data_IF_747207114964
#
_entry.id   IF_747207114964
#
_cell.length_a   1.000
_cell.length_b   1.000
_cell.length_c   1.000
_cell.angle_alpha   90.00
_cell.angle_beta   90.00
_cell.angle_gamma   90.00
#
_symmetry.space_group_name_H-M   'P 1'
#
loop_
_entity.id
_entity.type
_entity.pdbx_description
1 polymer ?
#
# COMPACT_ATOMS: atom_id res chain seq x y z
N UNK A 1 32.06 -37.27 -25.96
CA UNK A 1 31.50 -37.14 -27.08
C UNK A 1 31.03 -35.22 -27.49
N UNK A 2 31.26 -34.99 -28.71
CA UNK A 2 31.00 -34.14 -29.51
C UNK A 2 30.07 -33.28 -29.39
N UNK A 3 29.71 -32.06 -28.90
CA UNK A 3 29.02 -31.26 -29.03
C UNK A 3 28.92 -30.47 -30.27
N UNK A 4 27.59 -30.35 -31.45
CA UNK A 4 27.41 -29.30 -32.38
C UNK A 4 26.28 -30.08 -32.90
N UNK A 5 25.21 -28.87 -33.55
CA UNK A 5 25.19 -27.46 -33.86
C UNK A 5 23.93 -26.93 -33.40
N UNK A 6 24.12 -25.45 -33.78
CA UNK A 6 23.40 -24.19 -33.50
C UNK A 6 22.21 -24.57 -34.66
N UNK A 7 20.78 -24.08 -34.76
CA UNK A 7 20.50 -24.14 -35.82
C UNK A 7 19.51 -22.91 -35.49
N UNK A 8 19.66 -21.90 -35.30
CA UNK A 8 19.37 -20.32 -36.19
C UNK A 8 18.45 -20.63 -37.38
N UNK A 9 17.09 -20.74 -37.56
CA UNK A 9 16.27 -20.36 -38.35
C UNK A 9 14.99 -19.18 -38.56
N UNK A 10 16.11 -17.99 -38.78
CA UNK A 10 14.88 -16.74 -39.29
C UNK A 10 13.99 -16.91 -40.08
N UNK A 11 12.56 -16.63 -39.66
CA UNK A 11 11.38 -16.74 -40.66
C UNK A 11 10.82 -15.16 -40.22
N UNK A 12 11.04 -14.46 -40.95
CA UNK A 12 10.18 -13.21 -41.26
C UNK A 12 8.82 -12.89 -41.55
N UNK A 13 7.33 -12.69 -40.78
CA UNK A 13 6.18 -12.93 -41.44
C UNK A 13 5.42 -11.74 -40.92
N UNK A 14 5.55 -10.71 -41.65
CA UNK A 14 4.94 -9.49 -41.86
C UNK A 14 3.68 -9.48 -41.95
N UNK A 15 2.88 -8.95 -41.28
CA UNK A 15 1.02 -8.28 -41.40
C UNK A 15 0.81 -7.58 -40.76
N UNK A 16 0.88 -6.51 -41.71
CA UNK A 16 0.01 -4.95 -40.98
C UNK A 16 -1.34 -5.49 -40.90
N UNK A 17 -2.17 -5.35 -39.31
CA UNK A 17 -3.73 -4.88 -39.14
C UNK A 17 -3.79 -3.53 -38.48
N UNK A 18 -3.93 -2.97 -39.23
CA UNK A 18 -4.32 -1.48 -38.64
C UNK A 18 -5.94 -1.55 -38.57
N UNK A 19 -6.26 -1.28 -37.05
CA UNK A 19 -7.77 -0.91 -36.78
C UNK A 19 -7.86 0.38 -35.00
N UNK A 20 -8.40 1.43 -35.54
CA UNK A 20 -9.03 2.71 -35.19
C UNK A 20 -8.85 2.78 -33.74
N UNK A 21 -8.32 3.70 -33.63
CA UNK A 21 -8.73 4.63 -32.40
C UNK A 21 -9.97 4.50 -31.32
N UNK A 22 -10.06 4.57 -30.20
CA UNK A 22 -11.22 4.45 -29.17
C UNK A 22 -11.22 5.47 -27.79
N UNK A 23 -10.82 6.43 -28.16
CA UNK A 23 -10.69 7.19 -26.62
C UNK A 23 -12.32 7.33 -26.36
N UNK A 24 -12.45 6.67 -25.04
CA UNK A 24 -13.88 7.07 -24.55
C UNK A 24 -13.57 7.81 -22.96
N UNK A 25 -13.89 9.06 -22.88
CA UNK A 25 -13.66 9.61 -22.14
C UNK A 25 -15.11 9.35 -21.06
N UNK A 26 -15.09 8.75 -19.80
CA UNK A 26 -15.93 8.62 -19.28
C UNK A 26 -16.48 10.20 -18.30
N UNK A 27 -17.34 10.68 -18.66
CA UNK A 27 -17.96 12.13 -17.71
C UNK A 27 -18.24 12.03 -16.34
N UNK A 28 -17.50 12.57 -15.30
CA UNK A 28 -18.09 12.62 -14.18
C UNK A 28 -19.36 13.63 -13.92
N UNK A 29 -20.22 13.40 -13.65
CA UNK A 29 -21.82 13.68 -13.30
C UNK A 29 -21.41 14.68 -11.92
N UNK A 30 -20.99 15.63 -12.15
CA UNK A 30 -21.27 16.71 -11.21
C UNK A 30 -22.59 16.93 -10.68
N UNK A 31 -22.63 16.32 -9.55
CA UNK A 31 -24.27 16.76 -8.46
C UNK A 31 -24.46 18.05 -8.30
N UNK A 32 -25.42 19.00 -8.85
CA UNK A 32 -25.84 19.98 -8.76
C UNK A 32 -26.03 20.47 -7.28
N UNK A 33 -25.15 20.89 -6.44
CA UNK A 33 -25.05 21.67 -5.16
C UNK A 33 -25.92 23.07 -5.41
N UNK A 34 -26.91 22.82 -4.35
CA UNK A 34 -27.90 23.81 -4.23
C UNK A 34 -27.18 25.42 -3.50
N UNK A 35 -27.60 26.19 -4.60
CA UNK A 35 -27.12 27.59 -4.38
C UNK A 35 -28.27 27.97 -2.85
N UNK A 36 -27.69 28.00 -1.70
CA UNK A 36 -28.47 28.09 -0.43
C UNK A 36 -27.85 29.23 0.07
N UNK A 37 -28.43 30.43 0.28
CA UNK A 37 -28.31 31.49 1.17
C UNK A 37 -27.23 31.77 2.01
N UNK A 38 -26.65 33.57 1.54
CA UNK A 38 -25.88 34.46 2.28
C UNK A 38 -27.14 34.77 3.52
N UNK A 39 -26.15 34.32 4.68
CA UNK A 39 -26.50 34.70 5.73
C UNK A 39 -25.85 35.02 7.02
N UNK A 40 -25.82 36.55 7.56
CA UNK A 40 -24.81 36.84 8.55
C UNK A 40 -25.55 37.38 9.82
N UNK A 41 -25.44 36.55 10.32
CA UNK A 41 -25.73 36.88 12.06
C UNK A 41 -25.52 35.40 12.48
N UNK A 42 -24.99 35.26 14.51
CA UNK A 42 -24.78 36.41 15.27
C UNK A 42 -24.33 35.59 16.53
N UNK A 43 -23.36 36.31 17.09
CA UNK A 43 -22.80 35.08 18.26
C UNK A 43 -23.50 35.84 19.34
N UNK A 44 -23.97 34.11 20.18
CA UNK A 44 -24.66 34.76 21.95
C UNK A 44 -24.79 32.77 21.56
N UNK A 45 -24.81 32.17 22.77
CA UNK A 45 -24.59 30.65 23.43
C UNK A 45 -25.43 30.48 24.56
N UNK A 46 -25.34 29.13 24.99
CA UNK A 46 -25.68 28.69 26.62
C UNK A 46 -25.99 27.25 26.54
N UNK A 47 -25.06 26.59 27.34
CA UNK A 47 -25.23 25.29 27.60
C UNK A 47 -26.67 24.21 27.92
N UNK A 48 -26.20 22.87 27.76
CA UNK A 48 -26.66 21.50 28.28
C UNK A 48 -28.55 21.75 28.30
N UNK A 49 -28.94 20.21 28.50
CA UNK A 49 -28.40 18.93 28.90
C UNK A 49 -28.92 17.97 28.08
N UNK A 50 -28.20 16.30 28.84
CA UNK A 50 -28.98 15.55 28.89
C UNK A 50 -29.95 14.73 27.54
N UNK A 51 -30.13 13.72 26.91
CA UNK A 51 -29.33 12.60 27.34
C UNK A 51 -29.34 11.54 25.93
N UNK A 52 -28.77 9.81 26.55
CA UNK A 52 -28.32 9.43 27.04
C UNK A 52 -26.93 8.38 26.49
N UNK A 53 -27.46 7.08 27.07
CA UNK A 53 -26.43 5.75 26.69
C UNK A 53 -26.36 4.91 25.21
N UNK A 54 -24.98 4.51 25.11
CA UNK A 54 -24.80 3.07 24.39
C UNK A 54 -23.34 3.96 23.79
N UNK A 55 -22.15 3.37 23.84
CA UNK A 55 -21.42 2.64 24.98
C UNK A 55 -20.73 1.59 24.95
N UNK A 56 -19.22 1.19 24.76
CA UNK A 56 -18.80 2.14 24.95
C UNK A 56 -17.33 2.10 24.15
N UNK A 57 -15.91 2.65 24.39
CA UNK A 57 -14.74 2.33 23.77
C UNK A 57 -12.94 2.83 24.46
N UNK A 58 -12.21 2.88 23.68
CA UNK A 58 -11.04 2.86 24.07
C UNK A 58 -10.42 3.66 22.73
N UNK A 59 -9.48 4.36 23.12
CA UNK A 59 -9.08 5.21 23.76
C UNK A 59 -8.00 6.11 23.60
N UNK A 60 -7.18 6.50 22.20
CA UNK A 60 -6.07 6.68 22.08
C UNK A 60 -5.67 8.00 22.17
N UNK A 61 -6.11 8.53 23.35
CA UNK A 61 -5.76 10.24 23.94
C UNK A 61 -4.04 10.53 23.69
N UNK A 62 -3.63 10.89 22.41
CA UNK A 62 -2.20 10.90 22.17
C UNK A 62 -2.39 12.73 22.24
N UNK A 63 -1.75 13.44 23.36
CA UNK A 63 -1.37 14.45 23.78
C UNK A 63 -0.49 15.15 23.27
N UNK A 64 0.04 14.86 21.96
CA UNK A 64 1.39 15.17 21.22
C UNK A 64 0.21 15.21 19.67
N UNK A 65 -0.23 16.70 19.34
CA UNK A 65 -1.14 16.76 18.14
C UNK A 65 -0.74 17.31 16.83
N UNK A 66 0.42 16.18 16.02
CA UNK A 66 0.97 16.06 14.67
C UNK A 66 0.23 15.66 14.47
N UNK A 67 -0.47 16.87 13.11
CA UNK A 67 -1.60 16.05 11.96
C UNK A 67 -1.36 14.80 11.30
N UNK A 68 -1.83 13.85 11.34
CA UNK A 68 -1.93 12.78 10.33
C UNK A 68 -2.56 13.38 8.61
N UNK A 69 -1.81 14.37 7.95
CA UNK A 69 -1.75 15.32 6.93
C UNK A 69 -0.69 15.03 5.84
N UNK A 70 -0.14 13.48 5.81
CA UNK A 70 0.79 13.42 4.78
C UNK A 70 -0.09 12.15 3.77
N UNK A 71 -0.73 13.06 2.44
CA UNK A 71 -2.08 11.77 1.31
C UNK A 71 -1.04 10.74 0.93
N UNK A 72 0.38 11.10 1.30
CA UNK A 72 1.05 9.95 0.27
C UNK A 72 1.96 8.62 0.81
N UNK A 73 1.25 8.41 2.30
CA UNK A 73 1.61 7.04 2.74
C UNK A 73 3.01 7.15 3.84
N UNK A 74 3.35 8.25 3.16
CA UNK A 74 4.81 7.85 4.30
C UNK A 74 4.45 8.46 5.58
N UNK A 75 5.36 7.50 6.46
CA UNK A 75 4.51 7.60 7.80
C UNK A 75 5.54 7.97 8.63
N UNK A 76 6.21 7.99 10.06
CA UNK A 76 6.96 8.51 11.10
C UNK A 76 9.16 7.89 11.10
N UNK A 77 8.87 7.53 9.51
CA UNK A 77 9.69 7.24 9.11
C UNK A 77 10.97 8.45 8.82
N UNK A 78 11.41 8.69 9.58
CA UNK A 78 12.64 10.30 9.64
C UNK A 78 13.13 9.75 8.12
N UNK A 79 13.30 9.16 7.18
CA UNK A 79 13.90 9.19 6.07
C UNK A 79 12.83 9.03 4.71
N UNK A 80 13.82 9.54 3.51
CA UNK A 80 12.91 9.34 2.34
C UNK A 80 13.35 8.17 1.44
N UNK A 81 12.53 7.13 1.26
CA UNK A 81 12.89 5.73 0.53
C UNK A 81 13.37 5.87 -0.76
N UNK A 82 13.18 7.28 -1.40
CA UNK A 82 13.27 7.46 -3.07
C UNK A 82 14.76 8.18 -3.02
N UNK A 83 15.33 8.77 -1.98
CA UNK A 83 16.44 9.23 -1.83
C UNK A 83 17.51 7.85 -1.13
N UNK A 84 16.93 7.08 -1.08
CA UNK A 84 18.05 5.75 -0.86
C UNK A 84 17.96 4.86 -2.34
N UNK A 85 19.32 3.83 -2.10
CA UNK A 85 19.09 2.83 -3.10
C UNK A 85 18.17 2.01 -2.98
N UNK A 86 17.59 1.30 -3.56
CA UNK A 86 16.38 0.41 -3.67
C UNK A 86 16.49 -0.97 -4.49
N UNK A 87 17.12 -1.81 -3.42
CA UNK A 87 17.05 -3.09 -4.22
C UNK A 87 15.59 -3.84 -3.32
N UNK A 88 14.55 -4.18 -4.65
CA UNK A 88 13.22 -4.79 -4.39
C UNK A 88 13.61 -6.11 -4.77
N UNK A 89 14.80 -6.93 -5.22
CA UNK A 89 14.74 -8.32 -5.31
C UNK A 89 15.69 -9.26 -4.06
N UNK A 90 16.43 -8.61 -3.31
CA UNK A 90 16.93 -8.80 -2.03
C UNK A 90 15.98 -9.73 -1.06
N UNK A 91 14.56 -9.31 -0.63
CA UNK A 91 13.47 -9.61 0.24
C UNK A 91 12.09 -9.69 -0.89
N UNK A 92 11.99 -9.94 -1.99
CA UNK A 92 11.22 -10.11 -3.45
C UNK A 92 10.49 -12.14 -2.71
N UNK A 93 11.35 -12.65 -2.50
CA UNK A 93 10.93 -14.26 -1.63
C UNK A 93 9.64 -13.81 -0.63
N UNK A 94 10.08 -12.65 -0.06
CA UNK A 94 9.44 -12.21 1.45
C UNK A 94 8.49 -11.60 1.17
N UNK A 95 7.53 -11.55 0.02
CA UNK A 95 6.14 -10.67 -0.17
C UNK A 95 4.97 -11.65 0.83
N UNK A 96 4.30 -11.23 1.16
CA UNK A 96 3.42 -11.39 2.15
C UNK A 96 2.00 -11.14 1.80
N UNK A 97 1.05 -12.38 1.85
CA UNK A 97 -0.37 -12.20 1.43
C UNK A 97 -1.33 -11.80 2.58
N UNK A 98 -2.74 -11.37 1.68
CA UNK A 98 -3.64 -11.28 3.08
C UNK A 98 -4.86 -11.61 1.84
N UNK A 99 -5.64 -12.13 2.76
CA UNK A 99 -7.50 -12.07 2.97
C UNK A 99 -8.05 -11.29 1.98
N UNK A 100 -9.19 -11.47 1.16
CA UNK A 100 -10.22 -10.57 0.95
C UNK A 100 -10.55 -9.62 2.20
N UNK A 101 -10.44 -8.44 1.59
CA UNK A 101 -10.57 -7.28 2.42
C UNK A 101 -10.65 -7.09 4.15
N UNK A 102 -8.96 -7.61 4.27
CA UNK A 102 -8.10 -7.95 5.20
C UNK A 102 -6.84 -6.94 5.13
N UNK A 103 -6.05 -7.01 6.34
CA UNK A 103 -4.94 -6.29 6.74
C UNK A 103 -4.54 -7.14 8.14
N UNK A 104 -5.43 -8.24 8.42
CA UNK A 104 -4.71 -9.62 9.35
C UNK A 104 -3.60 -10.67 8.51
N UNK A 105 -2.75 -10.00 9.18
CA UNK A 105 -1.57 -11.06 8.61
C UNK A 105 -1.49 -12.18 8.91
N UNK A 106 -1.62 -13.54 8.23
CA UNK A 106 -1.75 -15.21 8.03
C UNK A 106 -0.50 -15.91 8.61
N UNK A 107 -1.00 -16.74 10.00
CA UNK A 107 0.15 -17.09 10.51
C UNK A 107 0.96 -17.78 9.50
N UNK A 108 1.07 -18.12 8.30
CA UNK A 108 1.75 -18.83 7.24
C UNK A 108 3.12 -18.03 6.84
N UNK A 109 2.67 -16.36 7.32
CA UNK A 109 3.02 -15.24 6.86
C UNK A 109 4.58 -14.54 7.90
N UNK A 110 4.21 -15.45 8.99
CA UNK A 110 5.21 -14.68 10.15
C UNK A 110 6.61 -15.10 9.92
N UNK A 111 6.89 -16.53 9.24
CA UNK A 111 8.09 -16.75 8.89
C UNK A 111 9.16 -15.86 8.42
N UNK A 112 8.50 -15.51 6.96
CA UNK A 112 8.46 -14.48 5.83
C UNK A 112 9.26 -12.84 6.78
N UNK A 113 7.97 -12.62 7.51
CA UNK A 113 8.65 -11.32 8.60
C UNK A 113 9.81 -11.75 9.33
N UNK A 114 9.78 -12.97 10.14
CA UNK A 114 11.18 -12.81 10.56
C UNK A 114 12.12 -13.30 10.10
N UNK A 115 11.99 -13.80 8.83
CA UNK A 115 13.31 -13.71 7.72
C UNK A 115 13.67 -11.87 7.00
N UNK A 116 12.76 -11.08 6.79
CA UNK A 116 12.79 -9.92 6.87
C UNK A 116 13.42 -9.02 8.19
N UNK A 117 13.19 -9.22 9.01
CA UNK A 117 13.64 -8.80 10.49
C UNK A 117 15.02 -8.92 10.65
N UNK A 118 15.51 -10.64 10.01
CA UNK A 118 16.44 -11.38 10.46
C UNK A 118 17.47 -10.42 9.16
N UNK A 119 17.64 -10.10 8.14
CA UNK A 119 18.13 -9.02 6.91
C UNK A 119 18.48 -7.50 7.78
N UNK A 120 17.48 -7.40 8.08
CA UNK A 120 17.53 -5.86 9.29
C UNK A 120 18.45 -5.73 10.52
N UNK A 121 18.81 -7.10 11.07
CA UNK A 121 19.76 -7.49 11.99
C UNK A 121 20.97 -7.93 11.53
N UNK A 122 20.80 -8.08 10.17
CA UNK A 122 22.00 -8.28 9.54
C UNK A 122 23.37 -7.16 9.24
N UNK A 123 22.76 -6.08 8.95
CA UNK A 123 22.74 -4.82 8.41
C UNK A 123 21.67 -3.53 9.05
N UNK A 124 22.73 -3.07 9.50
CA UNK A 124 22.35 -2.03 10.46
C UNK A 124 21.96 -0.52 10.04
N UNK A 125 22.60 -0.55 8.99
CA UNK A 125 22.51 1.08 8.00
C UNK A 125 21.42 0.86 7.18
N UNK A 126 21.22 -0.65 6.80
CA UNK A 126 19.91 -1.05 5.90
C UNK A 126 18.71 -0.33 6.39
N UNK A 127 17.88 0.14 5.48
CA UNK A 127 16.39 0.38 5.76
C UNK A 127 15.59 -0.11 5.03
N UNK A 128 14.17 0.03 5.45
CA UNK A 128 12.90 -0.91 4.63
C UNK A 128 11.79 0.06 4.24
N UNK A 129 11.13 -0.04 2.79
CA UNK A 129 9.80 0.00 2.71
C UNK A 129 9.37 -0.79 2.75
N UNK A 130 8.14 -0.36 3.03
CA UNK A 130 6.81 -2.06 2.80
C UNK A 130 5.76 -1.12 1.47
N UNK A 131 5.77 -1.70 0.94
CA UNK A 131 4.77 -1.20 -0.48
C UNK A 131 3.76 -2.40 -0.54
N UNK A 132 2.35 -1.49 0.00
CA UNK A 132 1.02 -1.96 0.51
C UNK A 132 0.15 -1.77 -0.37
N UNK A 133 -0.44 -3.38 -0.85
CA UNK A 133 -1.25 -3.37 -2.28
C UNK A 133 -2.58 -4.22 -1.84
N UNK A 134 -3.32 -3.56 -2.91
CA UNK A 134 -4.97 -4.13 -3.12
C UNK A 134 -5.25 -5.12 -4.18
N UNK A 135 -6.01 -5.52 -4.63
CA UNK A 135 -6.87 -5.76 -5.76
C UNK A 135 -8.17 -4.91 -6.33
N UNK A 136 -8.29 -5.17 -7.85
CA UNK A 136 -8.95 -4.24 -7.95
C UNK A 136 -10.70 -3.74 -7.73
N UNK A 137 -11.17 -4.74 -6.62
CA UNK A 137 -12.60 -4.77 -6.05
C UNK A 137 -12.43 -3.42 -4.11
N UNK A 138 -13.06 -2.12 -5.20
CA UNK A 138 -13.40 -1.46 -4.71
C UNK A 138 -13.44 0.11 -4.97
N UNK A 139 -12.83 1.40 -4.08
CA UNK A 139 -12.85 2.36 -4.92
C UNK A 139 -11.12 2.15 -4.33
N UNK A 140 -10.25 3.75 -5.48
CA UNK A 140 -9.34 3.77 -5.25
C UNK A 140 -8.78 4.40 -3.88
N UNK A 141 -9.62 4.95 -3.29
CA UNK A 141 -9.81 5.56 -1.72
C UNK A 141 -9.52 4.23 -0.90
N UNK A 142 -10.32 3.45 -1.16
CA UNK A 142 -10.39 2.23 -0.18
C UNK A 142 -9.34 1.48 0.27
N UNK A 143 -8.93 1.51 -1.05
CA UNK A 143 -7.72 0.48 -1.40
C UNK A 143 -6.51 0.87 -1.54
N UNK A 144 -6.17 2.84 -1.67
CA UNK A 144 -5.43 2.94 -0.51
C UNK A 144 -5.23 3.10 0.80
N UNK A 145 -6.60 3.32 1.18
CA UNK A 145 -6.58 2.57 2.78
C UNK A 145 -6.42 1.71 3.39
N UNK A 146 -6.61 0.80 2.41
CA UNK A 146 -6.44 -0.93 2.68
C UNK A 146 -4.89 -1.41 2.43
N UNK A 147 -4.58 -0.85 1.18
CA UNK A 147 -3.14 -0.91 1.74
C UNK A 147 -1.84 -0.56 2.45
N UNK A 148 -2.47 0.95 3.22
CA UNK A 148 -1.55 1.44 4.17
C UNK A 148 -1.65 0.70 5.39
N UNK A 149 -2.97 0.07 5.84
CA UNK A 149 -3.96 -0.58 7.11
C UNK A 149 -2.69 -1.77 6.76
N UNK A 150 -2.42 -2.47 5.58
CA UNK A 150 -1.37 -3.35 5.55
C UNK A 150 0.21 -3.94 5.79
N UNK A 151 0.71 -2.29 5.26
CA UNK A 151 2.10 -2.04 5.16
C UNK A 151 1.97 -1.63 6.70
N UNK A 152 1.48 -0.98 7.94
CA UNK A 152 1.68 -0.66 8.67
C UNK A 152 0.98 -1.89 10.00
N UNK A 153 0.56 -2.94 9.05
CA UNK A 153 0.17 -4.31 10.02
C UNK A 153 1.61 -5.06 10.25
N UNK A 154 1.89 -4.87 9.12
CA UNK A 154 3.57 -5.85 8.49
C UNK A 154 4.75 -4.84 9.12
N UNK A 155 5.11 -3.89 9.70
CA UNK A 155 5.64 -2.81 9.75
C UNK A 155 5.47 -3.06 12.00
N UNK A 156 4.49 -3.13 12.64
CA UNK A 156 4.21 -3.30 13.75
C UNK A 156 4.57 -4.83 14.03
N UNK A 157 4.32 -5.83 12.97
CA UNK A 157 4.81 -7.09 13.16
C UNK A 157 6.50 -7.11 13.33
N UNK A 158 6.81 -6.75 12.58
CA UNK A 158 8.37 -6.72 12.37
C UNK A 158 8.92 -6.02 13.97
N UNK A 159 7.85 -4.68 14.43
CA UNK A 159 8.25 -4.30 15.77
C UNK A 159 8.74 -4.91 16.59
N UNK A 160 7.02 -5.90 16.39
CA UNK A 160 7.34 -6.94 17.80
C UNK A 160 8.54 -8.48 17.62
N UNK A 161 9.27 -8.28 16.27
CA UNK A 161 10.42 -8.99 16.14
C UNK A 161 11.46 -8.15 16.42
N UNK A 162 11.81 -6.83 16.98
CA UNK A 162 12.93 -6.26 17.71
C UNK A 162 13.86 -5.44 16.34
N UNK A 163 12.48 -5.15 14.97
CA UNK A 163 13.26 -4.42 14.19
C UNK A 163 12.74 -2.56 14.60
N UNK A 164 13.86 -1.75 14.72
CA UNK A 164 13.39 -0.37 15.22
C UNK A 164 12.48 0.51 14.11
N UNK A 165 11.12 0.57 14.57
CA UNK A 165 9.88 1.32 13.61
C UNK A 165 10.65 2.46 12.80
N UNK A 166 11.56 3.11 13.43
CA UNK A 166 12.44 4.24 12.50
C UNK A 166 12.74 4.15 11.64
N UNK A 167 13.66 2.65 11.39
CA UNK A 167 14.21 1.89 10.44
C UNK A 167 12.84 1.28 9.11
N UNK A 168 11.38 1.61 8.99
CA UNK A 168 11.01 0.81 8.42
C UNK A 168 10.10 2.34 7.96
N UNK A 169 9.75 2.26 6.60
CA UNK A 169 8.44 2.94 6.19
C UNK A 169 7.72 2.57 5.41
N UNK A 170 6.63 3.27 5.12
CA UNK A 170 5.17 2.60 4.66
C UNK A 170 5.18 3.13 3.60
N UNK A 171 4.10 2.75 2.31
CA UNK A 171 3.16 3.40 1.49
C UNK A 171 2.38 2.23 0.63
N UNK A 172 1.25 2.59 0.82
CA UNK A 172 0.45 2.32 -0.13
C UNK A 172 -0.02 3.13 -1.68
N UNK A 173 0.04 2.10 -2.44
CA UNK A 173 -0.28 1.94 -3.67
C UNK A 173 -2.07 1.55 -4.08
N UNK A 174 -2.53 0.92 -2.75
CA UNK A 174 -4.19 0.78 -3.29
C UNK A 174 -3.85 -0.38 -4.88
N UNK A 175 -4.83 0.02 -5.70
CA UNK A 175 -4.85 -1.01 -6.98
C UNK A 175 -3.71 -0.85 -7.97
N UNK A 176 -3.12 0.04 -7.71
CA UNK A 176 -2.14 0.89 -8.99
C UNK A 176 -1.01 -0.18 -9.52
N UNK A 177 -0.83 -0.97 -8.45
CA UNK A 177 0.38 -2.10 -8.69
C UNK A 177 0.10 -3.24 -8.94
N UNK A 178 -0.65 -3.72 -9.68
CA UNK A 178 -1.14 -5.30 -9.45
C UNK A 178 0.02 -6.23 -10.18
N UNK A 179 0.22 -7.48 -9.72
CA UNK A 179 1.31 -8.59 -9.53
C UNK A 179 0.70 -9.16 -10.51
N UNK A 180 -0.63 -9.87 -10.86
CA UNK A 180 -1.01 -10.31 -11.78
C UNK A 180 -2.06 -9.41 -12.41
N UNK A 181 -2.23 -9.20 -13.45
CA UNK A 181 -3.44 -8.36 -14.41
C UNK A 181 -4.73 -9.75 -14.64
N UNK A 182 -5.65 -9.03 -14.33
CA UNK A 182 -6.88 -10.21 -14.46
C UNK A 182 -8.02 -10.07 -13.32
N UNK A 183 -9.52 -10.27 -13.39
CA UNK A 183 -10.28 -10.27 -12.69
C UNK A 183 -11.03 -11.62 -12.65
N UNK A 184 -9.74 -12.08 -11.53
CA UNK A 184 -10.40 -13.02 -10.47
C UNK A 184 -9.53 -13.36 -9.65
N UNK A 185 -10.08 -14.33 -9.06
CA UNK A 185 -9.32 -14.94 -7.83
C UNK A 185 -8.34 -15.30 -7.70
N UNK A 186 -7.55 -15.85 -9.25
CA UNK A 186 -5.72 -15.98 -8.91
C UNK A 186 -4.90 -14.90 -9.05
N UNK A 187 -5.55 -14.03 -9.96
CA UNK A 187 -4.74 -12.59 -9.76
C UNK A 187 -5.28 -11.42 -8.82
N UNK A 188 -6.06 -11.87 -8.12
CA UNK A 188 -6.44 -10.93 -6.79
C UNK A 188 -5.81 -11.29 -5.65
N UNK A 189 -5.77 -12.42 -5.25
CA UNK A 189 -5.44 -13.03 -4.25
C UNK A 189 -3.60 -12.82 -4.14
N UNK A 190 -2.83 -12.66 -5.85
CA UNK A 190 -1.43 -12.05 -5.66
C UNK A 190 -1.57 -11.18 -5.53
N UNK A 191 -2.61 -9.91 -5.71
CA UNK A 191 -2.82 -8.36 -5.63
C UNK A 191 -2.84 -8.25 -4.47
N UNK A 192 -2.94 -8.74 -3.50
CA UNK A 192 -3.48 -8.45 -2.24
C UNK A 192 -1.86 -8.84 -0.93
N UNK A 193 -1.16 -7.83 -1.46
CA UNK A 193 0.47 -8.37 -1.04
C UNK A 193 0.64 -7.31 -0.29
N UNK A 194 1.77 -7.30 0.31
CA UNK A 194 2.55 -6.24 0.83
C UNK A 194 4.63 -6.83 0.50
N UNK A 195 4.56 -5.65 -0.34
CA UNK A 195 6.25 -5.82 -1.15
C UNK A 195 7.13 -5.56 -0.29
N UNK A 196 8.44 -6.26 0.13
CA UNK A 196 9.49 -5.51 0.69
C UNK A 196 11.07 -5.21 0.08
N UNK A 197 11.29 -3.93 -0.01
CA UNK A 197 11.90 -3.03 -0.53
C UNK A 197 13.45 -2.72 0.37
N UNK A 198 14.81 -3.67 0.36
CA UNK A 198 15.28 -3.18 0.89
C UNK A 198 16.25 -1.90 0.61
N UNK A 199 16.48 -0.78 1.03
CA UNK A 199 16.63 0.21 1.50
C UNK A 199 18.59 0.60 1.72
N UNK A 200 19.47 0.86 1.07
CA UNK A 200 20.50 1.08 1.45
C UNK A 200 21.27 2.57 1.45
N UNK A 201 21.74 3.04 2.11
CA UNK A 201 22.48 4.34 2.01
C UNK A 201 23.12 4.82 0.25
N UNK A 202 23.02 6.18 0.00
CA UNK A 202 23.84 6.36 -1.05
C UNK A 202 25.17 6.50 -1.03
#
# INVERSE_FOLDING_TARGET
MKLTKFANLLVIGLVLSVTAVGCKTKKSGATPLGNGGSGNTGIGGRNIESGNPLGGGTGFDNPSGTPLTNPTGIDAAGFDPDQMNQDRAALAAQTIYFGYDSASIGSSEHSKLEAVASALRADMSAKLLIEGNCDERGTEEYNRSLGERRALAARESLAVLGVDPARVATRSYGEDRPAQVGSDESAWSKNRRDDFVLLHPK
#
